data_IF_010371057223
#
_entry.id   IF_010371057223
#
_cell.length_a   1.000
_cell.length_b   1.000
_cell.length_c   1.000
_cell.angle_alpha   90.00
_cell.angle_beta   90.00
_cell.angle_gamma   90.00
#
_symmetry.space_group_name_H-M   'P 1'
#
loop_
_entity.id
_entity.type
_entity.pdbx_description
1 polymer ?
#
# COMPACT_ATOMS: atom_id res chain seq x y z
N UNK A 1 -14.80 24.59 -4.11
CA UNK A 1 -14.14 23.85 -2.87
C UNK A 1 -12.95 23.11 -3.05
N UNK A 2 -12.14 23.28 -2.35
CA UNK A 2 -10.90 22.90 -2.35
C UNK A 2 -10.67 21.36 -1.79
N UNK A 3 -9.68 20.28 -1.98
CA UNK A 3 -9.86 19.37 -1.64
C UNK A 3 -8.71 19.30 -1.03
N UNK A 4 -8.88 19.13 0.60
CA UNK A 4 -8.12 19.06 1.23
C UNK A 4 -7.15 17.29 2.37
N UNK A 5 -6.13 17.09 1.57
CA UNK A 5 -5.28 15.66 1.75
C UNK A 5 -6.02 15.61 3.16
N UNK A 6 -5.78 14.17 3.40
CA UNK A 6 -6.07 13.77 5.00
C UNK A 6 -5.50 12.69 5.43
N UNK A 7 -5.62 11.72 4.47
CA UNK A 7 -4.12 10.59 4.44
C UNK A 7 -3.84 9.85 3.31
N UNK A 8 -2.82 8.53 3.41
CA UNK A 8 -2.68 7.95 2.24
C UNK A 8 -2.47 6.76 3.31
N UNK A 9 -2.87 5.66 2.21
CA UNK A 9 -2.38 4.22 3.02
C UNK A 9 -1.82 3.31 1.63
N UNK A 10 -0.90 2.78 2.00
CA UNK A 10 -0.22 1.64 0.93
C UNK A 10 -0.69 -0.02 1.33
N UNK A 11 -1.77 -0.50 0.37
CA UNK A 11 -2.22 -1.46 1.00
C UNK A 11 -1.56 -3.25 0.33
N UNK A 12 -1.28 -3.46 0.70
CA UNK A 12 -0.11 -4.75 -0.18
C UNK A 12 -0.69 -6.02 -0.22
N UNK A 13 -1.59 -6.84 -0.92
CA UNK A 13 -2.36 -8.55 -0.74
C UNK A 13 -1.37 -9.21 -1.46
N UNK A 14 -1.12 -10.53 -0.94
CA UNK A 14 -0.47 -11.51 -1.28
C UNK A 14 -1.54 -12.84 -1.12
N UNK A 15 -1.49 -13.69 -2.20
CA UNK A 15 -2.35 -14.93 -2.17
C UNK A 15 -1.10 -15.87 -2.01
N UNK A 16 -1.34 -17.09 -1.11
CA UNK A 16 -0.65 -18.47 -1.07
C UNK A 16 -1.23 -19.49 -2.19
N UNK A 17 -1.03 -19.60 -3.56
CA UNK A 17 -1.71 -20.21 -4.36
C UNK A 17 -2.40 -21.64 -4.05
N UNK A 18 -1.41 -22.39 -2.80
CA UNK A 18 -1.52 -23.77 -2.53
C UNK A 18 -2.75 -24.00 -1.28
N UNK A 19 -2.77 -22.77 -0.72
CA UNK A 19 -3.60 -22.77 0.65
C UNK A 19 -4.64 -21.77 0.43
N UNK A 20 -4.61 -20.68 -0.60
CA UNK A 20 -5.50 -19.63 -1.06
C UNK A 20 -5.82 -18.88 0.02
N UNK A 21 -4.96 -18.85 1.62
CA UNK A 21 -4.55 -17.95 2.32
C UNK A 21 -4.33 -16.33 1.86
N UNK A 22 -4.95 -15.48 2.58
CA UNK A 22 -4.81 -14.37 1.98
C UNK A 22 -3.66 -13.23 2.71
N UNK A 23 -2.89 -13.25 2.79
CA UNK A 23 -2.08 -12.04 3.37
C UNK A 23 -2.25 -10.55 3.01
N UNK A 24 -2.10 -9.98 3.87
CA UNK A 24 -2.47 -8.33 3.97
C UNK A 24 -1.64 -7.44 4.92
N UNK A 25 -0.56 -6.21 4.02
CA UNK A 25 0.00 -5.50 4.87
C UNK A 25 -0.33 -4.11 4.42
N UNK A 26 -0.47 -3.44 5.54
CA UNK A 26 -0.94 -2.34 5.13
C UNK A 26 -0.01 -0.80 6.21
N UNK A 27 0.09 0.12 5.12
CA UNK A 27 1.07 1.07 5.97
C UNK A 27 0.07 2.24 6.05
N UNK A 28 -0.10 2.94 6.84
CA UNK A 28 -1.07 3.79 6.82
C UNK A 28 0.08 5.14 6.98
N UNK A 29 -0.93 6.58 6.80
CA UNK A 29 -0.07 7.93 7.08
C UNK A 29 0.97 8.16 6.31
N UNK A 30 0.69 7.58 5.00
CA UNK A 30 1.74 8.28 4.09
C UNK A 30 1.11 9.96 3.69
N UNK A 31 2.50 10.42 3.15
CA UNK A 31 2.54 11.73 2.89
C UNK A 31 2.15 11.64 1.24
N UNK A 32 1.48 12.69 0.87
CA UNK A 32 0.90 12.25 -0.34
C UNK A 32 1.86 12.29 -1.69
N UNK A 33 3.01 13.46 -1.33
CA UNK A 33 4.12 13.21 -2.26
C UNK A 33 5.08 12.35 -2.39
N UNK A 34 4.69 11.09 -2.09
CA UNK A 34 6.04 9.91 -1.76
C UNK A 34 6.48 9.79 -2.95
N UNK A 35 7.83 10.31 -3.27
CA UNK A 35 8.59 9.84 -4.46
C UNK A 35 8.12 8.11 -4.75
N UNK A 36 8.07 7.75 -6.31
CA UNK A 36 7.95 6.46 -6.84
C UNK A 36 8.99 5.73 -6.36
N UNK A 37 10.30 6.23 -6.52
CA UNK A 37 10.89 5.13 -5.84
C UNK A 37 11.38 4.98 -4.95
N UNK A 38 10.82 5.90 -3.14
CA UNK A 38 10.76 5.53 -2.05
C UNK A 38 9.48 4.56 -1.50
N UNK A 39 8.18 4.10 -2.63
CA UNK A 39 7.34 3.94 -2.62
C UNK A 39 7.33 2.28 -3.11
N UNK A 40 8.60 1.89 -4.12
CA UNK A 40 9.16 0.95 -4.90
C UNK A 40 9.87 0.08 -3.72
N UNK A 41 10.85 0.90 -2.83
CA UNK A 41 11.74 0.34 -2.36
C UNK A 41 11.10 -0.13 -0.95
N UNK A 42 9.98 0.70 -0.29
CA UNK A 42 9.07 -0.11 0.52
C UNK A 42 8.21 -1.14 0.20
N UNK A 43 7.53 -1.31 -1.12
CA UNK A 43 6.88 -2.68 -1.53
C UNK A 43 8.54 -3.62 -1.58
N UNK A 44 9.23 -3.42 -2.37
CA UNK A 44 10.57 -4.49 -2.24
C UNK A 44 10.96 -4.55 -0.81
N UNK A 45 11.23 -3.84 0.00
CA UNK A 45 11.50 -4.49 1.77
C UNK A 45 10.36 -5.07 2.35
N UNK A 46 9.07 -5.01 1.93
CA UNK A 46 8.06 -5.99 2.18
C UNK A 46 7.58 -7.09 1.41
N UNK A 47 8.60 -7.32 0.35
CA UNK A 47 8.53 -8.67 0.05
C UNK A 47 9.03 -9.50 0.11
N UNK A 48 9.93 -8.69 1.47
CA UNK A 48 11.19 -10.16 1.98
C UNK A 48 10.05 -10.69 3.31
N UNK A 49 8.82 -9.81 3.91
CA UNK A 49 8.34 -10.13 5.20
C UNK A 49 7.02 -11.48 4.18
N UNK A 50 6.54 -10.96 3.65
CA UNK A 50 5.47 -11.80 2.66
C UNK A 50 6.73 -12.69 1.97
N UNK A 51 6.46 -13.97 2.48
CA UNK A 51 6.17 -15.62 1.37
C UNK A 51 6.09 -15.08 0.45
N UNK A 52 5.05 -15.05 -0.06
CA UNK A 52 4.58 -15.26 -1.47
C UNK A 52 4.68 -13.67 -2.10
N UNK A 53 4.57 -13.72 -3.53
CA UNK A 53 5.06 -12.62 -4.23
C UNK A 53 3.51 -11.95 -3.64
N UNK A 54 4.05 -10.86 -3.74
CA UNK A 54 2.91 -9.45 -3.91
C UNK A 54 2.04 -9.35 -5.14
N UNK A 55 0.96 -9.84 -5.32
CA UNK A 55 0.06 -10.03 -6.01
C UNK A 55 -0.96 -8.35 -6.47
N UNK A 56 -1.13 -7.77 -5.43
CA UNK A 56 -1.95 -6.69 -5.59
C UNK A 56 -0.74 -5.31 -4.89
N UNK A 57 -0.78 -4.38 -5.09
CA UNK A 57 -0.42 -3.02 -4.92
C UNK A 57 -1.67 -1.90 -4.85
N UNK A 58 -1.81 -1.72 -4.09
CA UNK A 58 -3.38 -0.39 -4.49
C UNK A 58 -2.77 0.81 -3.31
N UNK A 59 -2.68 1.97 -3.95
CA UNK A 59 -2.84 3.13 -3.17
C UNK A 59 -3.97 3.97 -2.61
N UNK A 60 -3.95 4.35 -1.40
CA UNK A 60 -5.64 4.59 -1.05
C UNK A 60 -5.43 5.89 -0.63
N UNK A 61 -6.15 7.26 -0.92
CA UNK A 61 -5.97 8.13 -0.62
C UNK A 61 -7.40 9.04 -0.38
N UNK A 62 -7.57 9.72 1.17
CA UNK A 62 -8.58 10.21 1.92
C UNK A 62 -8.63 11.45 1.80
N UNK A 63 -9.48 12.30 1.27
CA UNK A 63 -9.91 13.73 0.96
C UNK A 63 -10.81 14.03 1.58
N UNK A 64 -10.40 15.11 2.32
CA UNK A 64 -11.85 16.12 2.45
C UNK A 64 -12.85 16.99 1.68
N UNK A 65 -13.54 17.23 1.66
CA UNK A 65 -14.09 18.25 0.88
C UNK A 65 -14.56 19.63 1.68
N UNK A 66 -13.95 20.98 1.71
CA UNK A 66 -14.13 21.94 2.32
C UNK A 66 -15.44 22.82 1.53
#
# INVERSE_FOLDING_TARGET
>A
MNKEFLSASLKLTAINPVTEKKTTVTLNDLTQDAPVEDVEAVRNALQSVIEEPIATVEAVHTFAFA
#
